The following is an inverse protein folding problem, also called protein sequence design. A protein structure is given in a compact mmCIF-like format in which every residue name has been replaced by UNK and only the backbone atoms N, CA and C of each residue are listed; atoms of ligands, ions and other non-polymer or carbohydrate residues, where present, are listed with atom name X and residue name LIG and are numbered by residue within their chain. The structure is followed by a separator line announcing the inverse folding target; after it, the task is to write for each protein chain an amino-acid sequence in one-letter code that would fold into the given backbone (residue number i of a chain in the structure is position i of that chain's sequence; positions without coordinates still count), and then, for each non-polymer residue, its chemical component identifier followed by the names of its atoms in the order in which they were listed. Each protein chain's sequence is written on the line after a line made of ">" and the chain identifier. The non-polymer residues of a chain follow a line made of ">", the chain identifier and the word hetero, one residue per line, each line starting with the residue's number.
data_IF_252651502282
#
_entry.id   IF_252651502282
#
_cell.length_a   1.000
_cell.length_b   1.000
_cell.length_c   1.000
_cell.angle_alpha   90.00
_cell.angle_beta   90.00
_cell.angle_gamma   90.00
#
_symmetry.space_group_name_H-M   'P 1'
#
loop_
_entity.id
_entity.type
_entity.pdbx_description
1 polymer ?
#
# COMPACT_ATOMS: atom_id res chain seq x y z
N UNK A 1 -12.98 5.74 -8.18
CA UNK A 1 -12.46 6.21 -9.38
C UNK A 1 -12.77 7.17 -9.67
N UNK A 2 -13.76 8.12 -9.89
CA UNK A 2 -14.71 9.26 -10.80
C UNK A 2 -14.29 10.20 -10.08
N UNK A 3 -14.01 10.20 -8.79
CA UNK A 3 -13.47 11.32 -7.65
C UNK A 3 -11.89 11.64 -8.10
N UNK A 4 -10.81 10.90 -8.29
CA UNK A 4 -9.33 11.18 -8.64
C UNK A 4 -9.12 11.39 -9.97
N UNK A 5 -9.93 10.96 -10.61
CA UNK A 5 -10.33 11.41 -12.25
C UNK A 5 -10.55 12.87 -12.58
N UNK A 6 -12.02 13.16 -11.69
CA UNK A 6 -11.55 14.37 -11.69
C UNK A 6 -10.70 15.35 -11.07
N UNK A 7 -10.33 14.95 -10.19
CA UNK A 7 -9.29 15.81 -9.46
C UNK A 7 -8.20 16.11 -9.51
N UNK A 8 -8.05 14.79 -10.21
CA UNK A 8 -6.15 14.74 -10.65
C UNK A 8 -6.13 14.90 -12.49
N UNK A 9 -6.72 13.99 -13.06
CA UNK A 9 -7.10 13.39 -14.50
C UNK A 9 -6.50 12.27 -14.77
N UNK A 10 -6.43 11.42 -13.01
CA UNK A 10 -5.56 10.18 -13.09
C UNK A 10 -7.09 8.82 -13.89
N UNK A 11 -6.13 8.20 -14.57
CA UNK A 11 -6.65 6.91 -15.23
C UNK A 11 -6.34 5.96 -14.71
N UNK A 12 -6.85 4.86 -14.54
CA UNK A 12 -6.20 3.36 -13.99
C UNK A 12 -7.22 1.85 -14.64
N UNK A 13 -6.50 1.15 -14.85
CA UNK A 13 -7.43 0.01 -14.89
C UNK A 13 -6.79 -1.19 -14.25
N UNK A 14 -7.63 -1.54 -13.66
CA UNK A 14 -7.69 -2.65 -12.63
C UNK A 14 -6.73 -3.86 -12.77
N UNK A 15 -5.96 -4.60 -12.51
CA UNK A 15 -5.08 -5.04 -12.49
C UNK A 15 -4.89 -6.42 -11.41
N UNK A 16 -5.45 -7.58 -11.75
CA UNK A 16 -5.55 -8.71 -10.37
C UNK A 16 -4.31 -8.79 -9.70
N UNK A 17 -4.46 -8.91 -8.42
CA UNK A 17 -2.21 -8.91 -8.00
C UNK A 17 -2.70 -10.35 -7.19
N UNK A 18 -3.64 -11.26 -7.54
CA UNK A 18 -3.68 -12.80 -7.19
C UNK A 18 -4.90 -12.38 -5.65
N UNK A 19 -5.17 -13.87 -5.41
CA UNK A 19 -6.32 -14.14 -3.91
C UNK A 19 -7.56 -13.08 -4.68
N UNK A 20 -8.18 -12.75 -5.47
CA UNK A 20 -9.47 -12.00 -6.10
C UNK A 20 -9.27 -10.60 -5.60
N UNK A 21 -8.43 -10.10 -4.92
CA UNK A 21 -7.77 -8.58 -4.93
C UNK A 21 -7.46 -7.91 -6.22
N UNK A 22 -7.82 -7.15 -6.28
CA UNK A 22 -7.66 -5.94 -7.53
C UNK A 22 -6.91 -4.54 -6.99
N UNK A 23 -5.93 -4.58 -7.86
CA UNK A 23 -5.04 -3.31 -7.79
C UNK A 23 -5.46 -2.35 -8.61
N UNK A 24 -5.61 -0.86 -8.96
CA UNK A 24 -5.50 0.22 -10.04
C UNK A 24 -4.46 0.92 -9.65
N UNK A 25 -3.65 0.30 -10.56
CA UNK A 25 -2.31 1.32 -11.11
C UNK A 25 -2.95 2.81 -11.42
N UNK A 26 -2.78 3.97 -10.90
CA UNK A 26 -3.04 4.91 -11.53
C UNK A 26 -2.14 5.50 -12.59
N UNK A 27 -2.46 6.12 -13.69
CA UNK A 27 -1.41 6.83 -14.53
C UNK A 27 -1.83 8.39 -14.64
N UNK A 28 -0.91 9.20 -14.68
CA UNK A 28 -1.14 10.58 -15.15
C UNK A 28 0.22 10.75 -16.14
N UNK A 29 -0.44 11.07 -17.99
CA UNK A 29 0.06 11.27 -18.29
C UNK A 29 1.33 9.80 -19.01
N UNK A 30 0.48 8.91 -18.84
CA UNK A 30 1.31 7.56 -18.70
C UNK A 30 2.43 6.81 -17.74
N UNK A 31 2.68 8.07 -16.62
CA UNK A 31 3.71 7.87 -15.86
C UNK A 31 2.73 7.09 -14.12
N UNK A 32 2.94 6.00 -13.88
CA UNK A 32 2.36 5.29 -12.73
C UNK A 32 2.45 6.64 -11.81
N UNK A 33 1.48 7.33 -10.85
CA UNK A 33 1.46 8.08 -9.95
C UNK A 33 1.13 7.65 -8.70
N UNK A 34 0.12 6.29 -8.32
CA UNK A 34 -0.63 5.34 -7.22
C UNK A 34 -0.75 4.36 -7.26
N UNK A 35 -1.36 3.49 -6.48
CA UNK A 35 -2.19 2.34 -6.68
C UNK A 35 -3.49 2.79 -5.81
N UNK A 36 -4.14 2.08 -6.08
CA UNK A 36 -5.76 2.50 -5.25
C UNK A 36 -6.13 0.79 -5.33
N UNK A 37 -6.47 -0.08 -4.17
CA UNK A 37 -7.09 -1.47 -4.38
C UNK A 37 -8.09 -1.43 -3.14
N UNK A 38 -8.84 -2.67 -3.04
CA UNK A 38 -9.51 -2.97 -2.71
C UNK A 38 -8.98 -3.07 -0.91
N UNK A 39 -10.00 -2.64 0.30
CA UNK A 39 -9.24 -2.71 1.74
C UNK A 39 -9.96 -3.70 2.17
N UNK A 40 -8.81 -4.25 3.50
CA UNK A 40 -8.97 -6.11 3.41
C UNK A 40 -9.84 -6.21 4.26
N UNK A 41 -10.49 -7.13 4.18
CA UNK A 41 -11.57 -7.50 5.30
C UNK A 41 -11.29 -7.59 7.12
N UNK A 42 -10.14 -7.57 7.18
CA UNK A 42 -9.63 -7.33 8.68
C UNK A 42 -9.93 -5.57 9.07
N UNK A 43 -9.56 -4.93 8.19
CA UNK A 43 -9.22 -3.52 8.55
C UNK A 43 -10.88 -3.27 8.11
N UNK A 44 -11.40 -3.69 7.32
CA UNK A 44 -13.38 -3.21 7.70
C UNK A 44 -13.70 -4.00 9.26
N UNK A 45 -13.75 -4.81 9.52
CA UNK A 45 -14.23 -5.55 10.50
C UNK A 45 -13.38 -4.45 11.77
N UNK A 46 -12.03 -3.95 11.55
CA UNK A 46 -11.80 -2.99 12.83
C UNK A 46 -12.42 -1.73 12.71
N UNK A 47 -13.09 -1.95 11.63
CA UNK A 47 -13.73 -0.18 11.62
C UNK A 47 -12.80 0.66 10.88
N UNK A 48 -11.66 0.52 10.33
CA UNK A 48 -10.58 1.47 9.68
C UNK A 48 -11.27 2.32 8.61
N UNK A 49 -11.90 3.46 8.39
CA UNK A 49 -12.14 4.25 7.17
C UNK A 49 -10.55 4.11 6.00
N UNK A 50 -11.05 4.09 5.06
CA UNK A 50 -10.71 4.08 3.55
C UNK A 50 -9.50 5.39 3.80
N UNK A 51 -8.08 5.06 3.54
CA UNK A 51 -7.22 6.23 3.95
C UNK A 51 -5.71 6.34 2.97
N UNK A 52 -4.85 7.17 2.70
CA UNK A 52 -4.12 6.83 2.19
C UNK A 52 -2.88 6.07 2.83
N UNK A 53 -1.90 5.42 2.17
CA UNK A 53 -0.97 4.83 2.58
C UNK A 53 0.37 5.38 1.87
N UNK A 54 1.48 6.06 3.16
CA UNK A 54 2.65 6.34 2.34
C UNK A 54 3.62 5.20 2.42
N UNK A 55 4.30 5.04 1.44
CA UNK A 55 5.40 3.95 1.30
C UNK A 55 6.53 4.63 1.20
N UNK A 56 7.41 3.97 1.79
CA UNK A 56 9.01 4.79 1.73
C UNK A 56 10.03 3.31 0.88
N UNK A 57 10.53 4.01 -0.16
CA UNK A 57 11.51 3.00 -0.65
C UNK A 57 13.13 3.01 0.54
N UNK A 58 12.74 1.65 0.47
CA UNK A 58 14.17 1.28 1.06
C UNK A 58 15.28 0.12 0.26
N UNK A 59 16.35 0.37 1.09
CA UNK A 59 17.50 -0.72 0.54
C UNK A 59 17.01 -2.34 0.74
N UNK A 60 16.26 -2.16 2.54
CA UNK A 60 16.01 -3.88 2.94
C UNK A 60 14.90 -3.49 3.83
N UNK A 61 13.80 -3.94 3.74
CA UNK A 61 12.22 -3.92 4.40
C UNK A 61 12.63 -4.82 5.63
N UNK A 62 13.17 -5.54 5.93
CA UNK A 62 13.47 -6.54 7.10
C UNK A 62 14.34 -5.65 7.61
N UNK A 63 15.54 -4.95 7.57
CA UNK A 63 16.58 -4.44 8.52
C UNK A 63 15.81 -2.99 8.98
N UNK A 64 15.17 -2.35 7.75
CA UNK A 64 14.42 -1.14 8.66
C UNK A 64 13.33 -1.77 9.26
N UNK A 65 12.68 -2.85 9.04
CA UNK A 65 11.59 -3.01 10.12
C UNK A 65 11.88 -3.46 11.37
N UNK A 66 13.44 -4.41 11.57
CA UNK A 66 13.77 -4.42 12.90
C UNK A 66 14.64 -3.08 13.73
N UNK A 67 14.87 -1.99 12.59
CA UNK A 67 15.38 -1.13 13.15
C UNK A 67 14.28 -0.31 13.57
N UNK A 68 13.11 -0.26 12.98
CA UNK A 68 11.87 0.29 13.73
C UNK A 68 11.81 -0.25 15.21
N UNK A 69 11.59 -0.99 15.75
CA UNK A 69 11.45 -1.81 17.37
C UNK A 69 12.48 -1.07 17.56
N UNK A 70 13.55 -0.63 17.86
CA UNK A 70 14.88 0.21 18.67
C UNK A 70 14.75 1.13 18.80
N UNK A 71 13.77 2.06 17.80
CA UNK A 71 13.43 3.35 18.10
C UNK A 71 12.10 3.37 18.56
N UNK A 72 11.91 2.21 19.13
CA UNK A 72 10.12 1.95 20.08
C UNK A 72 8.89 1.96 19.24
N UNK A 73 8.92 1.86 17.62
CA UNK A 73 8.06 1.93 16.39
C UNK A 73 7.38 0.43 16.41
N UNK A 74 6.75 -0.50 16.53
CA UNK A 74 5.98 -1.14 16.16
C UNK A 74 5.62 -1.54 14.50
N UNK A 75 5.52 -2.69 14.08
CA UNK A 75 4.95 -3.36 13.00
C UNK A 75 3.53 -3.68 13.33
N UNK A 76 3.32 -2.97 12.26
CA UNK A 76 1.15 -3.39 12.42
C UNK A 76 1.15 -4.67 11.51
N UNK A 77 1.84 -4.57 9.99
CA UNK A 77 2.24 -5.67 8.91
C UNK A 77 3.41 -6.19 9.29
N UNK A 78 3.94 -7.32 9.55
CA UNK A 78 5.60 -7.87 9.92
C UNK A 78 5.86 -7.91 8.14
N UNK A 79 7.14 -8.43 8.17
CA UNK A 79 7.54 -8.16 6.88
C UNK A 79 7.02 -9.43 5.93
N UNK A 80 6.00 -8.93 5.29
CA UNK A 80 5.20 -9.89 3.96
C UNK A 80 6.09 -9.89 3.20
N UNK A 81 5.75 -10.73 1.76
CA UNK A 81 5.67 -10.50 0.61
C UNK A 81 4.66 -10.31 -0.73
N UNK A 82 4.55 -9.48 -1.45
CA UNK A 82 3.87 -8.87 -2.35
C UNK A 82 4.29 -10.03 -4.04
N UNK A 83 3.96 -11.02 -3.98
CA UNK A 83 4.23 -11.65 -5.31
C UNK A 83 4.47 -11.20 -6.28
N UNK A 84 5.83 -11.51 -6.98
CA UNK A 84 5.92 -10.66 -8.32
C UNK A 84 6.78 -9.38 -8.23
N UNK A 85 6.51 -8.69 -7.02
CA UNK A 85 6.52 -7.34 -6.79
C UNK A 85 7.90 -6.55 -5.68
N UNK A 86 7.96 -7.54 -4.60
CA UNK A 86 8.77 -7.28 -3.41
C UNK A 86 7.99 -7.86 -2.45
N UNK A 87 9.07 -7.21 -0.81
CA UNK A 87 8.48 -7.06 0.25
C UNK A 87 8.03 -5.76 1.06
N UNK A 88 7.17 -5.93 1.86
CA UNK A 88 7.00 -4.73 2.57
C UNK A 88 6.57 -5.08 3.70
N UNK A 89 6.73 -3.88 4.68
CA UNK A 89 6.46 -4.21 6.25
C UNK A 89 5.01 -2.42 6.60
N UNK A 90 3.91 -2.71 7.37
CA UNK A 90 3.63 -1.11 7.89
C UNK A 90 4.01 -1.15 9.10
N UNK A 91 4.40 -0.47 9.41
CA UNK A 91 5.35 0.47 10.51
C UNK A 91 4.19 1.92 11.15
N UNK A 92 4.16 1.07 12.21
CA UNK A 92 3.99 2.56 13.50
C UNK A 92 5.14 3.33 14.49
N UNK A 93 5.02 4.08 14.16
CA UNK A 93 5.98 5.11 14.73
C UNK A 93 5.34 4.86 16.22
N UNK A 94 6.27 5.28 17.02
CA UNK A 94 5.79 5.36 18.36
C UNK A 94 4.95 6.30 19.15
#
# INVERSE_FOLDING_TARGET
>A
MAFYDALFGWVGEPTETGAGMYCHIQKLNSLEVAAMYQQGDEEKQQGVPPHWIVCFGVDSVDLSANKAGFLRGSAIVPLADVSGIGLFAVLQSP
#
